data_IF_356548108503
#
_entry.id   IF_356548108503
#
_cell.length_a   1.000
_cell.length_b   1.000
_cell.length_c   1.000
_cell.angle_alpha   90.00
_cell.angle_beta   90.00
_cell.angle_gamma   90.00
#
_symmetry.space_group_name_H-M   'P 1'
#
loop_
_entity.id
_entity.type
_entity.pdbx_description
1 polymer ?
#
# COMPACT_ATOMS: atom_id res chain seq x y z
N UNK A 1 0.31 1.04 16.35
CA UNK A 1 0.03 1.57 15.07
C UNK A 1 -1.17 0.41 14.15
N UNK A 2 -0.82 -0.60 14.17
CA UNK A 2 -1.64 -1.92 13.56
C UNK A 2 -1.37 -2.97 14.26
N UNK A 3 -2.81 -3.63 15.18
CA UNK A 3 -2.70 -4.54 15.73
C UNK A 3 -4.04 -5.75 15.73
N UNK A 4 -3.51 -6.58 15.01
CA UNK A 4 -3.85 -7.72 14.21
C UNK A 4 -3.93 -8.84 15.46
N UNK A 5 -5.21 -9.71 15.56
CA UNK A 5 -5.40 -10.61 16.75
C UNK A 5 -6.34 -11.79 16.39
N UNK A 6 -4.99 -12.79 15.89
CA UNK A 6 -5.74 -13.72 15.24
C UNK A 6 -6.83 -14.09 14.09
N UNK A 7 -6.17 -13.17 12.90
CA UNK A 7 -7.43 -12.67 12.01
C UNK A 7 -7.48 -13.94 10.76
N UNK A 8 -8.46 -13.80 10.86
CA UNK A 8 -9.41 -15.32 9.91
C UNK A 8 -9.98 -14.62 8.75
N UNK A 9 -9.42 -15.47 7.40
CA UNK A 9 -10.34 -14.81 6.10
C UNK A 9 -10.68 -16.07 6.04
N UNK A 10 -12.18 -16.61 5.57
CA UNK A 10 -12.46 -17.69 4.76
C UNK A 10 -13.20 -17.51 3.75
N UNK A 11 -13.19 -17.56 2.73
CA UNK A 11 -14.02 -17.67 1.38
C UNK A 11 -14.77 -18.75 0.70
N UNK A 12 -16.13 -18.07 0.99
CA UNK A 12 -17.31 -19.57 0.82
C UNK A 12 -18.00 -19.45 -0.17
N UNK A 13 -18.34 -20.26 -1.25
CA UNK A 13 -18.83 -20.20 -2.33
C UNK A 13 -20.00 -21.42 -1.96
N UNK A 14 -20.60 -21.77 -2.98
CA UNK A 14 -22.06 -22.86 -2.39
C UNK A 14 -21.31 -24.37 -2.86
N UNK A 15 -20.19 -24.29 -3.15
CA UNK A 15 -19.26 -25.88 -3.44
C UNK A 15 -18.03 -25.93 -2.65
N UNK A 16 -17.60 -24.49 -2.11
CA UNK A 16 -15.95 -24.84 -1.60
C UNK A 16 -15.69 -23.71 -0.60
N UNK A 17 -15.50 -24.24 0.41
CA UNK A 17 -14.82 -23.14 1.49
C UNK A 17 -13.24 -23.16 1.61
N UNK A 18 -12.32 -22.08 0.92
CA UNK A 18 -10.94 -21.59 1.23
C UNK A 18 -10.50 -20.62 2.63
N UNK A 19 -9.84 -21.13 3.21
CA UNK A 19 -9.17 -20.73 4.30
C UNK A 19 -8.09 -19.76 3.61
N UNK A 20 -8.26 -18.70 3.81
CA UNK A 20 -6.98 -17.77 2.94
C UNK A 20 -6.09 -17.03 4.26
N UNK A 21 -6.88 -17.25 5.66
CA UNK A 21 -6.07 -16.37 6.21
C UNK A 21 -6.50 -17.60 7.99
N UNK A 22 -5.23 -18.35 8.19
CA UNK A 22 -6.20 -19.05 9.42
C UNK A 22 -5.40 -18.56 10.46
N UNK A 23 -5.53 -17.52 11.10
CA UNK A 23 -4.81 -16.76 12.36
C UNK A 23 -3.89 -16.23 12.44
N UNK A 24 -3.66 -14.74 11.80
CA UNK A 24 -2.47 -14.07 11.39
C UNK A 24 -2.16 -13.14 13.06
N UNK A 25 -1.73 -12.97 13.55
CA UNK A 25 -1.26 -12.02 14.64
C UNK A 25 -0.23 -11.04 14.26
N UNK A 26 -0.23 -10.13 13.94
CA UNK A 26 0.91 -9.10 13.64
C UNK A 26 1.02 -7.73 14.66
N UNK A 27 1.72 -7.49 14.56
CA UNK A 27 1.60 -5.90 15.28
C UNK A 27 2.87 -5.12 14.67
N UNK A 28 2.55 -3.72 14.25
CA UNK A 28 3.09 -2.82 13.41
C UNK A 28 3.04 -1.35 14.44
N UNK A 29 4.56 -0.92 14.51
CA UNK A 29 4.36 0.76 15.15
C UNK A 29 4.75 1.67 14.41
N UNK A 30 3.81 2.72 14.69
CA UNK A 30 4.16 4.10 14.07
C UNK A 30 5.68 4.12 13.22
N UNK A 31 5.56 4.70 12.16
CA UNK A 31 6.53 4.28 11.48
C UNK A 31 7.88 3.68 11.14
N UNK A 32 7.07 2.46 11.67
CA UNK A 32 7.60 0.94 10.98
C UNK A 32 7.95 0.22 9.48
N UNK A 33 8.81 0.19 9.23
CA UNK A 33 8.87 -0.51 7.75
C UNK A 33 9.06 -1.46 7.77
N UNK A 34 7.60 -2.45 7.44
CA UNK A 34 7.62 -4.14 7.81
C UNK A 34 7.36 -4.91 5.78
N UNK A 35 8.02 -5.74 5.88
CA UNK A 35 8.20 -7.01 5.03
C UNK A 35 7.61 -8.10 5.39
N UNK A 36 6.26 -7.89 4.03
CA UNK A 36 5.58 -9.40 4.81
C UNK A 36 6.18 -10.31 3.55
N UNK A 37 6.99 -11.72 3.80
CA UNK A 37 6.59 -12.12 2.75
C UNK A 37 6.58 -13.74 3.02
N UNK A 38 6.32 -14.57 1.87
CA UNK A 38 5.75 -15.59 1.88
C UNK A 38 5.59 -16.49 0.40
N UNK A 39 5.38 -17.67 0.26
CA UNK A 39 4.97 -18.58 -0.94
C UNK A 39 3.94 -18.07 -1.91
N UNK A 40 3.60 -17.93 -3.15
CA UNK A 40 2.34 -17.28 -4.01
C UNK A 40 1.15 -18.37 -3.27
N UNK A 41 0.38 -17.86 -3.04
CA UNK A 41 -1.18 -17.99 -2.49
C UNK A 41 -1.31 -18.41 -1.01
N UNK A 42 0.03 -18.19 -0.25
CA UNK A 42 -0.02 -18.34 1.45
C UNK A 42 -1.08 -16.63 2.13
N UNK A 43 -2.08 -15.89 1.28
CA UNK A 43 -2.67 -15.09 1.64
C UNK A 43 -2.07 -13.27 1.85
N UNK A 44 -0.92 -13.30 1.46
CA UNK A 44 -0.44 -12.00 1.51
C UNK A 44 -1.06 -10.71 0.83
N UNK A 45 -1.97 -10.96 -0.08
CA UNK A 45 -3.11 -9.90 -1.09
C UNK A 45 -3.97 -9.66 0.01
N UNK A 46 -4.56 -11.06 0.70
CA UNK A 46 -6.16 -11.18 1.21
C UNK A 46 -5.10 -10.17 2.58
N UNK A 47 -4.76 -10.45 3.32
CA UNK A 47 -3.83 -9.58 4.24
C UNK A 47 -3.88 -8.17 3.83
N UNK A 48 -3.46 -8.02 2.98
CA UNK A 48 -2.84 -6.08 2.83
C UNK A 48 -4.17 -5.79 2.35
N UNK A 49 -5.32 -6.15 1.81
CA UNK A 49 -6.70 -6.12 1.67
C UNK A 49 -7.44 -6.09 3.03
N UNK A 50 -7.12 -6.42 3.98
CA UNK A 50 -7.95 -6.40 5.63
C UNK A 50 -6.86 -5.34 5.70
N UNK A 51 -6.07 -5.30 5.98
CA UNK A 51 -5.32 -4.14 6.03
C UNK A 51 -5.53 -2.45 5.86
N UNK A 52 -6.15 -2.84 4.58
CA UNK A 52 -5.80 -1.63 3.70
C UNK A 52 -7.65 -1.23 3.85
N UNK A 53 -8.73 -2.05 4.56
CA UNK A 53 -9.60 -2.10 4.78
C UNK A 53 -10.26 -1.93 3.55
N UNK A 54 -10.10 -2.60 2.52
CA UNK A 54 -10.75 -3.03 1.41
C UNK A 54 -11.81 -4.20 1.30
N UNK A 55 -11.43 -5.51 2.41
CA UNK A 55 -12.30 -6.58 3.12
C UNK A 55 -12.60 -6.51 4.12
N UNK A 56 -13.23 -7.28 4.88
CA UNK A 56 -13.09 -7.47 6.72
C UNK A 56 -12.32 -8.93 6.69
N UNK A 57 -11.83 -8.82 7.89
CA UNK A 57 -11.46 -10.68 8.12
C UNK A 57 -13.05 -11.31 8.64
N UNK A 58 -13.03 -12.39 8.57
CA UNK A 58 -14.34 -13.25 8.97
C UNK A 58 -14.28 -13.82 10.88
N UNK A 59 -12.99 -13.81 11.17
CA UNK A 59 -13.10 -13.65 12.73
C UNK A 59 -11.75 -12.90 13.57
N UNK A 60 -11.59 -12.67 14.61
CA UNK A 60 -10.14 -12.22 14.97
C UNK A 60 -10.64 -10.63 15.30
N UNK A 61 -9.24 -9.89 15.49
CA UNK A 61 -9.76 -8.10 15.78
C UNK A 61 -8.53 -7.44 15.34
N UNK A 62 -8.97 -6.49 14.84
CA UNK A 62 -8.11 -5.71 14.00
C UNK A 62 -8.34 -4.35 14.46
N UNK A 63 -7.17 -3.65 15.39
CA UNK A 63 -7.39 -2.50 15.61
C UNK A 63 -6.24 -1.54 14.91
N UNK A 64 -6.71 -0.55 14.37
CA UNK A 64 -5.85 0.85 13.92
C UNK A 64 -5.92 2.25 14.74
N UNK A 65 -4.59 2.61 15.23
CA UNK A 65 -4.91 3.68 15.99
C UNK A 65 -5.44 3.18 17.60
N UNK A 66 -5.65 2.17 17.65
CA UNK A 66 -6.27 1.60 18.82
C UNK A 66 -7.67 1.87 19.22
N UNK A 67 -8.32 1.94 17.59
CA UNK A 67 -9.99 1.51 17.14
C UNK A 67 -10.29 0.28 16.76
N UNK A 68 -11.17 -0.86 17.07
CA UNK A 68 -11.75 -1.85 16.24
C UNK A 68 -12.24 -1.48 14.72
N UNK A 69 -11.47 -1.96 14.08
CA UNK A 69 -11.83 -1.66 12.46
C UNK A 69 -12.01 -2.73 11.88
N UNK A 70 -12.65 -3.99 12.60
CA UNK A 70 -12.58 -5.15 11.72
C UNK A 70 -13.86 -5.86 11.54
N UNK A 71 -15.08 -4.91 11.94
CA UNK A 71 -16.49 -4.82 11.82
C UNK A 71 -17.22 -4.25 11.32
N UNK A 72 -16.40 -3.01 10.85
CA UNK A 72 -16.99 -1.55 10.28
C UNK A 72 -18.00 -1.98 8.69
N UNK A 73 -18.87 -1.29 8.75
CA UNK A 73 -19.26 -1.48 7.36
C UNK A 73 -18.85 -0.89 6.26
N UNK A 74 -18.29 -1.05 5.21
CA UNK A 74 -18.05 -0.66 3.75
C UNK A 74 -18.45 1.35 3.70
N UNK A 75 -18.76 1.58 4.16
CA UNK A 75 -19.41 3.29 4.18
C UNK A 75 -18.14 3.54 5.53
N UNK A 76 -17.98 3.11 6.69
CA UNK A 76 -17.12 3.03 7.59
C UNK A 76 -16.16 3.00 7.35
N UNK A 77 -15.28 1.89 6.88
CA UNK A 77 -14.20 1.71 5.93
C UNK A 77 -13.92 2.22 5.32
N UNK A 78 -14.40 3.12 4.12
CA UNK A 78 -14.12 3.77 3.18
C UNK A 78 -13.83 5.29 3.86
N UNK A 79 -14.62 5.85 4.85
CA UNK A 79 -14.23 7.09 6.03
C UNK A 79 -13.24 6.92 6.77
N UNK A 80 -12.33 5.41 7.26
CA UNK A 80 -11.35 5.75 7.78
C UNK A 80 -10.29 5.44 6.89
N UNK A 81 -10.16 4.93 5.68
CA UNK A 81 -9.64 4.72 4.85
C UNK A 81 -9.38 6.07 4.11
N UNK A 82 -10.23 6.88 3.53
CA UNK A 82 -9.60 8.44 3.27
C UNK A 82 -9.09 8.68 3.39
N UNK A 83 -7.46 9.23 2.65
CA UNK A 83 -6.71 10.06 3.18
C UNK A 83 -5.61 9.58 4.19
N UNK A 84 -6.12 8.60 5.10
CA UNK A 84 -5.09 7.94 6.04
C UNK A 84 -3.92 6.54 5.33
N UNK A 85 -4.64 5.81 4.28
CA UNK A 85 -3.85 4.66 3.55
C UNK A 85 -3.83 5.16 2.29
N UNK A 86 -2.57 5.15 1.60
CA UNK A 86 -2.40 5.04 0.44
C UNK A 86 -1.93 3.17 -0.42
N UNK A 87 -1.99 3.54 -1.20
CA UNK A 87 -1.88 1.57 -1.82
C UNK A 87 -0.51 2.35 -3.08
N UNK A 88 0.30 1.11 -3.52
CA UNK A 88 0.98 1.25 -4.53
C UNK A 88 1.09 -0.27 -4.84
N UNK A 89 0.62 -0.71 -6.05
CA UNK A 89 0.38 -2.29 -6.61
C UNK A 89 1.51 -2.29 -7.80
N UNK A 90 1.99 -3.68 -7.88
CA UNK A 90 2.62 -4.42 -8.67
C UNK A 90 2.34 -3.72 -10.33
N UNK A 91 1.03 -3.53 -10.78
CA UNK A 91 0.32 -2.79 -12.01
C UNK A 91 0.64 -1.33 -11.59
N UNK A 92 1.05 -0.56 -11.22
CA UNK A 92 1.22 0.46 -11.17
C UNK A 92 -0.77 1.30 -11.10
N UNK A 93 -1.38 1.10 -11.36
CA UNK A 93 -3.25 1.07 -11.42
C UNK A 93 -3.23 3.00 -11.92
N UNK A 94 -2.39 3.26 -12.77
CA UNK A 94 -2.86 4.86 -13.24
C UNK A 94 -3.93 4.11 -14.04
N UNK A 95 -4.47 5.80 -14.19
CA UNK A 95 -6.01 5.86 -15.32
C UNK A 95 -4.93 6.55 -16.40
N UNK A 96 -5.33 5.96 -17.79
CA UNK A 96 -4.75 5.79 -18.91
C UNK A 96 -4.96 7.08 -19.43
N UNK A 97 -6.44 7.52 -19.37
CA UNK A 97 -6.65 8.92 -20.00
C UNK A 97 -6.25 10.19 -19.00
N UNK A 98 -5.81 9.69 -17.74
CA UNK A 98 -5.39 10.60 -17.02
C UNK A 98 -3.74 11.80 -17.51
N UNK A 99 -3.05 12.35 -17.27
CA UNK A 99 -1.60 12.97 -17.07
C UNK A 99 -1.04 12.43 -16.17
N UNK A 100 0.25 12.65 -15.88
CA UNK A 100 0.76 12.13 -14.24
C UNK A 100 0.16 13.02 -13.37
N UNK A 101 0.04 14.52 -14.08
CA UNK A 101 -0.40 15.39 -12.52
C UNK A 101 -1.90 15.26 -12.15
N UNK A 102 -2.80 14.94 -13.34
CA UNK A 102 -4.07 14.50 -13.18
C UNK A 102 -4.22 13.04 -12.58
N UNK A 103 -3.30 11.63 -12.37
CA UNK A 103 -3.42 10.56 -12.01
C UNK A 103 -3.11 11.15 -10.39
N UNK A 104 -1.86 11.67 -10.16
CA UNK A 104 -1.18 11.96 -8.65
C UNK A 104 -2.54 13.12 -8.27
N UNK A 105 -3.38 14.33 -8.95
CA UNK A 105 -4.52 14.87 -8.15
C UNK A 105 -5.38 14.75 -7.62
N UNK A 106 -5.96 13.29 -8.72
CA UNK A 106 -7.13 12.70 -8.21
C UNK A 106 -7.36 12.07 -6.56
N UNK A 107 -6.55 11.74 -5.75
CA UNK A 107 -7.12 11.31 -4.33
C UNK A 107 -7.45 12.79 -3.59
N UNK A 108 -6.77 14.00 -4.14
CA UNK A 108 -6.67 15.27 -3.35
C UNK A 108 -8.51 15.68 -3.51
N UNK A 109 -8.28 15.77 -4.80
CA UNK A 109 -9.88 16.03 -5.43
C UNK A 109 -11.18 15.10 -4.80
N UNK A 110 -11.00 13.61 -4.49
CA UNK A 110 -11.62 13.03 -3.47
C UNK A 110 -11.62 13.44 -2.15
N UNK A 111 -10.46 14.26 -1.49
CA UNK A 111 -10.42 14.81 -0.30
C UNK A 111 -11.25 15.72 -0.08
N UNK A 112 -11.49 16.68 -1.35
CA UNK A 112 -12.64 18.14 -1.07
C UNK A 112 -11.29 19.42 -1.05
N UNK A 113 -9.95 18.98 -1.53
CA UNK A 113 -9.22 19.82 -1.40
C UNK A 113 -8.95 21.01 -2.18
N UNK A 114 -8.75 22.17 -2.12
CA UNK A 114 -9.18 23.54 -2.68
C UNK A 114 -8.37 23.53 -3.91
N UNK A 115 -8.66 24.00 -5.56
CA UNK A 115 -7.45 23.09 -6.32
C UNK A 115 -6.10 23.73 -6.29
N UNK A 116 -6.15 25.07 -5.98
CA UNK A 116 -4.79 25.63 -5.67
C UNK A 116 -4.16 24.73 -4.83
N UNK A 117 -4.76 24.68 -3.79
CA UNK A 117 -3.52 23.47 -2.85
C UNK A 117 -3.29 22.62 -3.21
N UNK A 118 -4.05 21.49 -3.99
CA UNK A 118 -4.03 20.37 -4.78
C UNK A 118 -2.91 20.66 -5.88
N UNK A 119 -2.43 21.66 -6.84
CA UNK A 119 -1.95 22.48 -7.57
C UNK A 119 -0.27 22.20 -6.54
N UNK A 120 -0.60 23.12 -6.05
CA UNK A 120 0.64 23.04 -4.91
C UNK A 120 0.97 21.36 -4.34
N UNK A 121 0.72 20.75 -3.82
CA UNK A 121 0.92 19.21 -3.27
C UNK A 121 0.77 18.61 -4.11
N UNK A 122 0.57 18.62 -5.25
CA UNK A 122 0.91 17.70 -6.86
C UNK A 122 2.34 18.52 -6.85
N UNK A 123 2.77 19.45 -6.92
CA UNK A 123 4.31 20.17 -7.80
C UNK A 123 4.90 19.34 -6.83
N UNK A 124 4.78 19.33 -5.63
CA UNK A 124 5.93 19.03 -4.52
C UNK A 124 6.03 17.49 -4.68
N UNK A 125 5.12 16.90 -4.41
CA UNK A 125 5.28 15.54 -4.52
C UNK A 125 6.22 14.69 -6.14
N UNK A 126 5.87 15.50 -7.08
CA UNK A 126 6.30 15.17 -8.16
C UNK A 126 7.48 15.49 -8.20
N UNK A 127 7.74 16.42 -7.79
CA UNK A 127 9.65 17.17 -7.69
C UNK A 127 10.15 15.91 -6.37
N UNK A 128 10.08 15.25 -5.41
CA UNK A 128 10.18 14.73 -4.48
C UNK A 128 10.53 12.95 -5.00
N UNK A 129 9.90 13.11 -5.66
CA UNK A 129 9.14 11.56 -6.82
C UNK A 129 10.83 11.90 -7.95
N UNK A 130 11.26 12.93 -8.70
CA UNK A 130 11.86 12.65 -9.36
C UNK A 130 11.23 12.95 -10.70
N UNK A 131 10.18 13.48 -10.77
CA UNK A 131 9.23 12.97 -12.01
C UNK A 131 8.22 14.03 -12.69
N UNK A 132 8.66 15.35 -11.90
CA UNK A 132 8.39 16.81 -12.63
C UNK A 132 7.92 16.87 -13.92
N UNK A 133 9.43 16.82 -14.65
CA UNK A 133 10.02 16.33 -15.98
C UNK A 133 8.89 16.25 -16.49
N UNK A 134 7.90 14.85 -16.40
CA UNK A 134 6.94 14.17 -17.09
C UNK A 134 5.39 14.50 -16.87
N UNK A 135 5.20 15.60 -15.65
CA UNK A 135 4.28 15.97 -15.43
C UNK A 135 3.07 16.11 -16.47
N UNK A 136 2.94 15.99 -17.45
CA UNK A 136 1.96 16.17 -19.06
C UNK A 136 2.02 15.25 -19.40
N UNK A 137 2.87 13.85 -19.25
CA UNK A 137 2.63 12.67 -20.23
C UNK A 137 1.67 12.10 -19.65
N UNK A 138 1.32 11.10 -20.67
CA UNK A 138 0.51 9.91 -20.13
C UNK A 138 0.92 8.37 -19.71
N UNK A 139 0.45 7.66 -19.04
CA UNK A 139 1.20 6.44 -18.54
C UNK A 139 1.45 5.49 -19.59
N UNK A 140 1.41 6.01 -20.79
CA UNK A 140 1.80 4.62 -21.90
C UNK A 140 3.00 5.70 -22.26
N UNK A 141 3.17 6.92 -22.17
CA UNK A 141 5.02 7.43 -22.41
C UNK A 141 5.71 7.47 -21.60
N UNK A 142 5.87 6.57 -20.43
CA UNK A 142 6.25 6.24 -19.04
C UNK A 142 6.98 4.74 -19.34
N UNK A 143 8.04 4.87 -18.47
CA UNK A 143 9.24 3.40 -18.38
C UNK A 143 7.65 3.18 -17.31
N UNK A 144 8.36 1.73 -16.92
CA UNK A 144 7.40 1.15 -15.95
C UNK A 144 8.27 2.07 -14.09
N UNK A 145 9.56 2.03 -14.04
CA UNK A 145 9.91 3.02 -13.41
C UNK A 145 9.03 4.31 -13.07
N UNK A 146 9.43 5.03 -13.54
CA UNK A 146 8.41 6.41 -14.36
C UNK A 146 6.90 6.06 -13.63
N UNK A 147 6.40 4.67 -14.02
CA UNK A 147 4.87 4.72 -13.99
C UNK A 147 5.15 4.15 -12.45
N UNK A 148 5.78 3.74 -11.80
CA UNK A 148 5.41 3.32 -10.14
C UNK A 148 6.27 4.33 -9.25
N UNK A 149 7.01 5.55 -9.53
CA UNK A 149 6.91 6.17 -9.11
C UNK A 149 6.01 7.71 -8.93
N UNK A 150 5.12 7.23 -10.33
CA UNK A 150 3.61 8.46 -10.00
C UNK A 150 2.72 7.54 -9.13
N UNK A 151 2.52 5.85 -9.31
CA UNK A 151 1.42 5.59 -8.37
C UNK A 151 2.25 5.76 -6.93
N UNK A 152 3.76 6.18 -6.38
CA UNK A 152 3.92 6.49 -5.06
C UNK A 152 3.54 7.63 -4.96
N UNK A 153 3.79 8.68 -5.86
CA UNK A 153 3.34 10.23 -5.58
C UNK A 153 1.61 10.00 -5.60
N UNK A 154 1.24 9.44 -6.38
CA UNK A 154 -0.36 9.38 -5.81
C UNK A 154 -0.62 8.83 -4.29
N UNK A 155 -0.04 7.76 -3.92
CA UNK A 155 -0.27 7.63 -2.81
C UNK A 155 0.09 8.04 -1.64
N UNK A 156 1.47 8.61 -2.08
CA UNK A 156 1.57 10.13 -0.80
C UNK A 156 1.47 10.80 -1.17
N UNK A 157 0.46 11.60 -1.59
CA UNK A 157 0.31 13.33 -2.17
C UNK A 157 -0.83 13.30 -1.00
N UNK A 158 -1.70 12.70 -0.32
CA UNK A 158 -2.51 12.51 0.88
C UNK A 158 -1.44 12.72 2.10
N UNK A 159 -0.71 13.05 2.16
CA UNK A 159 0.10 12.79 3.50
C UNK A 159 -0.29 11.30 4.30
N UNK A 160 -0.04 10.14 3.65
CA UNK A 160 -1.15 9.04 4.77
C UNK A 160 0.03 8.59 6.13
N UNK A 161 -0.77 8.15 6.53
CA UNK A 161 0.14 7.34 7.80
C UNK A 161 0.41 6.06 7.95
N UNK A 162 0.18 5.51 6.61
CA UNK A 162 -0.08 3.90 6.10
C UNK A 162 0.51 4.24 4.65
N UNK A 163 1.09 3.63 4.54
CA UNK A 163 1.35 2.69 2.85
C UNK A 163 1.19 1.65 2.79
N UNK A 164 0.69 0.38 1.93
CA UNK A 164 0.42 -0.72 1.70
C UNK A 164 1.21 -0.85 0.12
N UNK A 165 2.07 -1.78 0.10
CA UNK A 165 2.41 -2.34 -1.04
C UNK A 165 2.06 -3.71 -1.64
N UNK A 166 1.67 -3.57 -2.88
CA UNK A 166 1.72 -5.18 -3.09
C UNK A 166 2.87 -5.55 -3.71
N UNK A 167 3.92 -5.91 -4.10
CA UNK A 167 4.96 -6.48 -4.82
C UNK A 167 5.47 -5.20 -5.71
N UNK A 168 5.57 -4.19 -4.96
CA UNK A 168 5.70 -2.43 -5.61
C UNK A 168 6.91 -2.66 -6.92
N UNK A 169 7.51 -4.06 -7.14
CA UNK A 169 8.46 -3.74 -7.92
C UNK A 169 8.98 -5.27 -8.70
N UNK A 170 7.44 -5.87 -8.66
CA UNK A 170 7.22 -7.00 -9.69
C UNK A 170 7.32 -7.09 -10.74
N UNK A 171 7.13 -5.93 -11.44
CA UNK A 171 7.10 -5.53 -12.88
C UNK A 171 7.90 -4.86 -13.11
N UNK A 172 9.60 -4.18 -12.47
CA UNK A 172 10.47 -3.40 -12.70
C UNK A 172 12.13 -4.22 -12.88
N UNK A 173 12.70 -3.92 -13.96
CA UNK A 173 14.15 -3.94 -13.99
C UNK A 173 14.78 -3.67 -12.48
N UNK A 174 15.69 -4.64 -12.36
CA UNK A 174 16.85 -4.03 -11.42
C UNK A 174 17.14 -2.98 -11.21
N UNK A 175 17.41 -2.26 -11.73
CA UNK A 175 17.69 -0.62 -11.44
C UNK A 175 16.82 0.27 -10.89
N UNK A 176 15.67 0.08 -11.54
CA UNK A 176 14.27 0.70 -11.08
C UNK A 176 13.78 -0.09 -10.21
N UNK A 177 13.62 -1.25 -9.70
CA UNK A 177 13.69 -2.12 -8.61
C UNK A 177 14.29 -1.10 -7.53
N UNK A 178 15.81 -1.16 -7.43
CA UNK A 178 16.76 -0.71 -6.60
C UNK A 178 16.07 1.16 -5.99
N UNK A 179 15.68 1.83 -6.98
CA UNK A 179 15.32 3.41 -6.95
C UNK A 179 14.40 3.53 -6.24
N UNK A 180 13.05 2.32 -6.60
CA UNK A 180 11.85 2.56 -6.03
C UNK A 180 12.07 1.98 -4.76
N UNK A 181 12.92 1.23 -4.10
CA UNK A 181 12.83 0.61 -2.68
C UNK A 181 14.00 1.64 -1.68
N UNK A 182 15.03 2.50 -2.12
CA UNK A 182 15.17 3.86 -1.72
C UNK A 182 14.74 4.83 -1.47
N UNK A 183 13.33 5.22 -2.47
CA UNK A 183 12.55 5.82 -2.41
C UNK A 183 11.63 5.95 -1.23
N UNK A 184 11.00 4.22 -0.98
CA UNK A 184 10.45 3.96 -0.07
C UNK A 184 11.48 3.71 1.48
N UNK A 185 12.71 3.52 1.39
CA UNK A 185 13.42 4.15 2.86
C UNK A 185 13.42 5.39 2.89
N UNK A 186 13.31 5.98 2.26
CA UNK A 186 13.51 7.73 2.28
C UNK A 186 11.97 8.48 3.00
N UNK A 187 10.85 8.06 2.24
CA UNK A 187 9.78 7.81 3.02
C UNK A 187 9.55 7.69 4.16
N UNK A 188 10.24 6.12 5.09
CA UNK A 188 10.31 5.80 5.80
C UNK A 188 11.13 6.69 6.85
N UNK A 189 11.81 6.90 6.59
CA UNK A 189 13.12 7.90 7.11
C UNK A 189 12.90 9.56 7.65
N UNK A 190 12.60 9.91 6.55
CA UNK A 190 12.30 11.55 6.31
C UNK A 190 10.82 11.98 6.77
N UNK A 191 10.26 10.95 6.56
CA UNK A 191 8.68 11.14 6.87
C UNK A 191 7.84 10.39 8.43
N UNK A 192 8.58 9.21 8.44
CA UNK A 192 8.03 8.79 9.83
C UNK A 192 7.12 7.60 9.06
N UNK A 193 6.87 7.47 8.08
CA UNK A 193 5.89 7.20 6.92
C UNK A 193 5.98 5.52 7.71
N UNK A 194 4.60 4.78 8.16
CA UNK A 194 4.64 3.64 8.43
C UNK A 194 4.30 2.80 6.98
N UNK A 195 5.19 1.83 6.78
CA UNK A 195 5.04 1.20 5.49
C UNK A 195 4.67 -0.16 5.82
N UNK A 196 3.89 -0.62 5.09
CA UNK A 196 4.01 -2.13 4.82
C UNK A 196 3.78 -2.80 3.16
N UNK A 197 5.06 -3.49 3.01
CA UNK A 197 4.80 -4.31 1.93
C UNK A 197 5.26 -5.71 1.56
N UNK A 198 4.09 -6.14 0.92
CA UNK A 198 4.35 -7.66 0.54
C UNK A 198 5.51 -7.81 -0.53
N UNK A 199 6.22 -9.09 -0.39
CA UNK A 199 7.04 -9.27 -1.67
C UNK A 199 7.84 -10.66 -1.76
N UNK A 200 8.30 -11.18 -2.47
CA UNK A 200 8.65 -12.03 -2.34
C UNK A 200 10.25 -12.41 -2.81
N UNK A 201 10.50 -11.22 -2.88
CA UNK A 201 12.15 -10.76 -3.11
C UNK A 201 12.79 -10.65 -2.13
N UNK A 202 13.60 -11.19 -1.54
CA UNK A 202 14.50 -11.13 -0.28
C UNK A 202 15.63 -9.69 -0.54
N UNK A 203 15.96 -9.30 -1.83
CA UNK A 203 16.70 -7.77 -1.69
C UNK A 203 15.59 -6.98 -1.34
N UNK A 204 14.80 -7.06 -1.94
CA UNK A 204 13.25 -5.49 -1.31
C UNK A 204 13.06 -6.12 -0.05
N UNK A 205 12.72 -6.58 0.47
CA UNK A 205 12.58 -6.89 1.88
C UNK A 205 13.68 -6.80 2.67
N UNK A 206 14.78 -6.76 2.73
CA UNK A 206 15.70 -6.41 3.42
C UNK A 206 16.09 -4.61 3.69
N UNK A 207 15.30 -3.91 2.61
CA UNK A 207 15.03 -2.78 2.50
C UNK A 207 13.81 -2.45 4.01
N UNK A 208 13.32 -3.22 4.21
CA UNK A 208 12.69 -3.12 6.08
C UNK A 208 13.44 -2.74 7.17
N UNK A 209 12.27 -2.54 8.48
CA UNK A 209 13.13 -2.82 9.33
C UNK A 209 12.93 -4.23 10.26
N UNK A 210 12.04 -4.73 9.16
CA UNK A 210 11.63 -6.06 10.42
C UNK A 210 11.00 -6.96 9.11
N UNK A 211 11.17 -8.25 8.96
CA UNK A 211 10.53 -9.03 8.04
C UNK A 211 9.51 -9.62 8.81
N UNK A 212 8.20 -10.21 8.32
CA UNK A 212 7.06 -11.20 8.77
C UNK A 212 7.34 -12.51 7.43
N UNK A 213 7.21 -13.36 8.32
CA UNK A 213 6.89 -14.69 6.89
C UNK A 213 5.42 -14.97 7.25
N UNK A 214 5.00 -15.20 6.18
CA UNK A 214 3.45 -15.83 5.92
C UNK A 214 3.38 -17.18 5.29
N UNK A 215 2.80 -18.17 6.06
CA UNK A 215 2.80 -19.41 5.67
C UNK A 215 1.58 -19.87 5.64
N UNK A 216 0.45 -20.28 4.99
CA UNK A 216 -0.19 -20.89 5.01
C UNK A 216 -1.35 -20.43 5.61
N UNK A 217 -0.96 -19.06 5.69
CA UNK A 217 -2.43 -18.01 6.16
C UNK A 217 -2.27 -18.28 7.79
N UNK A 218 -0.97 -18.16 7.94
CA UNK A 218 -0.46 -17.77 9.66
C UNK A 218 1.16 -17.18 9.59
N UNK A 219 0.57 -16.48 10.40
CA UNK A 219 2.36 -15.37 11.01
C UNK A 219 3.22 -16.32 11.13
N UNK A 220 4.95 -16.62 10.78
CA UNK A 220 5.49 -17.88 11.18
C UNK A 220 6.37 -17.34 11.86
N UNK A 221 7.36 -16.90 12.94
CA UNK A 221 8.16 -16.88 13.80
C UNK A 221 8.34 -15.51 14.52
#
# INVERSE_FOLDING_TARGET
MIKLENIQKVFRTEEVETVALGGVSLEVKKGEFVAIMGPSGCGKSTLLNILGLLDNPTDGTYLLDGEDVGSLKESQRTKVRKGQIGFVFQSFNLIDELNVEENVELPLTYLGVPKKERKQRVEEVLRRMAISHRAHHFPQQLSGGQQQRVAIARAVVMNPKLILADEPTGNLDSKSTREIMELFARLNEEKGMTILQVTHSEECASYGTRVVMLDNGKTVG
#
